data_IF_065175132157
#
_entry.id   IF_065175132157
#
_cell.length_a   1.000
_cell.length_b   1.000
_cell.length_c   1.000
_cell.angle_alpha   90.00
_cell.angle_beta   90.00
_cell.angle_gamma   90.00
#
_symmetry.space_group_name_H-M   'P 1'
#
loop_
_entity.id
_entity.type
_entity.pdbx_description
1 polymer ?
#
# COMPACT_ATOMS: atom_id res chain seq x y z
N UNK A 1 44.74 -53.11 -22.46
CA UNK A 1 43.61 -52.08 -22.84
C UNK A 1 42.57 -52.81 -22.20
N UNK A 2 42.17 -51.85 -21.93
CA UNK A 2 40.81 -51.61 -20.66
C UNK A 2 40.05 -51.10 -21.88
N UNK A 3 38.33 -51.96 -21.36
CA UNK A 3 37.28 -51.51 -22.48
C UNK A 3 36.60 -50.86 -21.92
N UNK A 4 36.05 -49.32 -22.77
CA UNK A 4 34.95 -48.61 -22.35
C UNK A 4 33.68 -49.15 -22.63
N UNK A 5 33.23 -49.54 -21.38
CA UNK A 5 31.68 -50.10 -21.14
C UNK A 5 31.60 -49.12 -19.49
N UNK A 6 31.16 -47.56 -20.11
CA UNK A 6 30.45 -47.18 -19.18
C UNK A 6 29.94 -46.16 -19.72
N UNK A 7 28.64 -47.16 -20.39
CA UNK A 7 27.72 -46.31 -20.72
C UNK A 7 27.25 -45.69 -19.71
N UNK A 8 26.75 -44.61 -19.41
CA UNK A 8 25.81 -43.79 -18.53
C UNK A 8 24.77 -44.23 -18.31
N UNK A 9 23.66 -44.85 -17.64
CA UNK A 9 22.75 -45.03 -16.87
C UNK A 9 21.70 -43.71 -17.72
N UNK A 10 21.22 -43.39 -18.85
CA UNK A 10 20.26 -42.64 -18.92
C UNK A 10 19.35 -42.84 -17.58
N UNK A 11 19.07 -42.26 -16.70
CA UNK A 11 17.69 -42.49 -15.86
C UNK A 11 16.80 -42.63 -16.67
N UNK A 12 16.14 -43.99 -16.50
CA UNK A 12 14.81 -44.25 -16.87
C UNK A 12 14.04 -43.28 -16.84
N UNK A 13 13.26 -43.29 -17.71
CA UNK A 13 11.81 -41.92 -17.68
C UNK A 13 11.01 -42.30 -16.76
N UNK A 14 11.20 -42.45 -15.62
CA UNK A 14 10.16 -42.99 -13.87
C UNK A 14 9.65 -41.44 -14.24
N UNK A 15 8.67 -41.14 -14.14
CA UNK A 15 7.54 -40.34 -14.07
C UNK A 15 8.11 -38.97 -13.41
N UNK A 16 8.84 -38.10 -14.82
CA UNK A 16 8.89 -36.60 -14.50
C UNK A 16 7.22 -35.88 -14.36
N UNK A 17 7.48 -35.91 -13.12
CA UNK A 17 6.04 -34.75 -12.62
C UNK A 17 6.09 -33.48 -13.71
N UNK A 18 4.98 -33.44 -14.71
CA UNK A 18 5.36 -32.53 -15.44
C UNK A 18 5.27 -30.99 -14.98
N UNK A 19 5.74 -30.40 -14.99
CA UNK A 19 6.15 -29.17 -14.01
C UNK A 19 4.60 -28.50 -14.51
N UNK A 20 3.70 -27.99 -14.05
CA UNK A 20 2.82 -27.15 -14.09
C UNK A 20 3.02 -25.79 -14.76
N UNK A 21 2.16 -25.82 -15.74
CA UNK A 21 2.33 -24.99 -16.65
C UNK A 21 2.94 -25.19 -17.91
N UNK A 22 3.23 -26.10 -19.04
CA UNK A 22 4.12 -26.47 -20.09
C UNK A 22 3.47 -25.43 -21.34
N UNK A 23 4.22 -23.93 -21.26
CA UNK A 23 3.87 -23.18 -22.56
C UNK A 23 3.58 -23.80 -23.54
N UNK A 24 2.66 -23.18 -24.37
CA UNK A 24 2.50 -23.70 -25.27
C UNK A 24 3.32 -22.69 -26.99
N UNK A 25 3.65 -23.66 -28.07
CA UNK A 25 4.27 -23.04 -28.86
C UNK A 25 4.28 -21.63 -29.12
N UNK A 26 2.71 -20.88 -29.01
CA UNK A 26 2.50 -19.41 -29.29
C UNK A 26 2.83 -18.45 -28.17
N UNK A 27 2.84 -19.16 -27.08
CA UNK A 27 3.58 -18.79 -25.52
C UNK A 27 5.04 -18.85 -25.71
N UNK A 28 5.89 -19.53 -25.96
CA UNK A 28 6.71 -19.86 -26.20
C UNK A 28 7.43 -18.73 -27.56
N UNK A 29 6.87 -18.23 -28.65
CA UNK A 29 7.03 -17.49 -29.49
C UNK A 29 6.68 -16.02 -28.49
N UNK A 30 5.99 -15.78 -28.23
CA UNK A 30 5.19 -14.27 -27.59
C UNK A 30 6.61 -13.85 -26.97
N UNK A 31 6.90 -15.27 -25.46
CA UNK A 31 8.19 -14.82 -24.81
C UNK A 31 9.11 -14.39 -25.38
N UNK A 32 9.76 -15.24 -26.67
CA UNK A 32 11.17 -14.92 -27.53
C UNK A 32 10.92 -14.06 -27.63
N UNK A 33 9.72 -13.43 -28.53
CA UNK A 33 9.54 -11.65 -28.99
C UNK A 33 9.38 -10.74 -28.13
N UNK A 34 8.84 -10.91 -27.01
CA UNK A 34 9.27 -10.02 -25.64
C UNK A 34 10.51 -9.58 -25.23
N UNK A 35 11.53 -11.01 -25.47
CA UNK A 35 13.15 -10.92 -24.80
C UNK A 35 13.48 -10.46 -25.63
N UNK A 36 13.28 -10.81 -27.31
CA UNK A 36 14.41 -9.85 -28.10
C UNK A 36 14.26 -7.74 -28.10
N UNK A 37 13.18 -7.94 -27.98
CA UNK A 37 12.40 -6.64 -27.88
C UNK A 37 13.29 -5.95 -26.47
N UNK A 38 13.47 -6.49 -25.72
CA UNK A 38 13.88 -6.31 -24.57
C UNK A 38 15.18 -5.88 -24.66
N UNK A 39 16.61 -7.05 -25.38
CA UNK A 39 17.42 -6.91 -25.69
C UNK A 39 17.73 -6.15 -26.85
N UNK A 40 17.25 -6.12 -27.65
CA UNK A 40 17.66 -4.68 -28.51
C UNK A 40 17.22 -3.35 -27.80
N UNK A 41 16.41 -2.88 -27.19
CA UNK A 41 15.92 -1.95 -26.02
C UNK A 41 17.04 -1.47 -25.65
N UNK A 42 17.75 -2.34 -24.89
CA UNK A 42 19.06 -2.16 -23.48
C UNK A 42 20.28 -2.21 -24.37
N UNK A 43 20.48 -2.64 -25.98
CA UNK A 43 21.28 -2.16 -27.06
C UNK A 43 21.57 -0.70 -27.19
N UNK A 44 20.41 -0.42 -27.68
CA UNK A 44 20.01 1.52 -27.85
C UNK A 44 20.10 2.24 -27.48
N UNK A 45 20.00 1.95 -25.79
CA UNK A 45 20.21 2.62 -24.51
C UNK A 45 22.03 2.67 -24.19
N UNK A 46 22.57 1.67 -24.48
CA UNK A 46 23.80 1.17 -23.93
C UNK A 46 24.39 2.61 -25.37
N UNK A 47 24.09 2.39 -26.23
CA UNK A 47 24.70 3.23 -27.56
C UNK A 47 24.63 4.70 -27.43
N UNK A 48 23.24 4.99 -26.61
CA UNK A 48 22.86 6.16 -26.30
C UNK A 48 24.01 6.78 -25.22
N UNK A 49 24.16 6.07 -24.46
CA UNK A 49 24.87 6.05 -23.10
C UNK A 49 26.51 6.14 -23.37
N UNK A 50 26.77 5.69 -24.49
CA UNK A 50 28.02 5.43 -25.33
C UNK A 50 28.51 7.01 -25.75
N UNK A 51 27.81 7.64 -26.21
CA UNK A 51 27.52 8.61 -27.35
C UNK A 51 27.72 10.04 -26.63
N UNK A 52 26.78 9.83 -25.49
CA UNK A 52 27.17 11.03 -24.41
C UNK A 52 28.02 11.63 -23.94
N UNK A 53 28.72 13.30 -24.23
CA UNK A 53 30.14 13.35 -23.90
C UNK A 53 30.03 14.07 -22.67
N UNK A 54 28.79 13.89 -21.72
CA UNK A 54 28.86 13.88 -19.89
C UNK A 54 28.96 15.42 -20.11
N UNK A 55 29.15 16.14 -20.84
CA UNK A 55 29.23 18.11 -21.28
C UNK A 55 27.50 18.81 -21.39
N UNK A 56 26.62 17.67 -21.55
CA UNK A 56 25.35 18.29 -22.35
C UNK A 56 24.57 18.93 -20.74
N UNK A 57 24.05 20.09 -21.65
CA UNK A 57 23.51 20.99 -20.12
C UNK A 57 21.86 20.77 -20.27
N UNK A 58 20.93 20.17 -19.90
CA UNK A 58 19.59 20.17 -20.02
C UNK A 58 18.95 21.63 -18.60
N UNK A 59 18.18 21.77 -19.05
CA UNK A 59 17.22 22.78 -18.30
C UNK A 59 16.50 22.00 -17.30
N UNK A 60 15.99 21.11 -17.51
CA UNK A 60 14.96 20.01 -16.99
C UNK A 60 15.85 19.43 -15.69
N UNK A 61 17.41 19.25 -15.87
CA UNK A 61 18.23 19.14 -14.72
C UNK A 61 17.96 19.84 -13.54
N UNK A 62 17.87 20.86 -13.58
CA UNK A 62 17.38 21.69 -12.28
C UNK A 62 16.24 21.58 -11.71
N UNK A 63 15.57 20.60 -12.47
CA UNK A 63 14.20 19.99 -11.74
C UNK A 63 14.25 18.28 -11.14
N UNK A 64 15.69 17.59 -11.44
CA UNK A 64 15.58 16.58 -10.96
C UNK A 64 16.96 16.36 -10.01
N UNK A 65 17.15 15.44 -8.71
CA UNK A 65 18.11 15.46 -8.33
C UNK A 65 18.65 13.63 -8.54
N UNK A 66 19.63 13.34 -8.56
CA UNK A 66 20.50 12.14 -8.27
C UNK A 66 20.13 11.35 -6.67
N UNK A 67 19.39 10.40 -6.03
CA UNK A 67 19.33 9.43 -5.07
C UNK A 67 19.96 8.45 -5.38
N UNK A 68 21.05 7.88 -4.81
CA UNK A 68 20.99 6.56 -5.41
C UNK A 68 21.11 5.80 -6.24
N UNK A 69 22.14 6.60 -7.27
CA UNK A 69 21.59 6.03 -8.72
C UNK A 69 20.74 6.33 -9.59
N UNK A 70 19.52 6.71 -8.84
CA UNK A 70 18.07 7.33 -9.50
C UNK A 70 17.88 8.75 -9.73
N UNK A 71 17.27 9.33 -11.00
CA UNK A 71 16.63 10.69 -10.99
C UNK A 71 15.29 10.48 -10.40
N UNK A 72 15.07 11.34 -9.28
CA UNK A 72 14.11 11.80 -8.37
C UNK A 72 14.00 13.23 -8.68
N UNK A 73 12.34 13.44 -8.96
CA UNK A 73 12.03 14.96 -9.36
C UNK A 73 12.10 15.70 -7.99
N UNK A 74 12.46 16.70 -8.01
CA UNK A 74 12.23 17.74 -6.94
C UNK A 74 11.13 18.53 -7.02
N UNK A 75 10.14 17.78 -5.95
CA UNK A 75 9.02 18.52 -6.20
C UNK A 75 9.53 19.49 -4.75
N UNK A 76 8.64 20.89 -5.17
CA UNK A 76 8.85 22.11 -4.16
C UNK A 76 7.66 21.69 -3.46
N UNK A 77 7.79 21.33 -2.11
CA UNK A 77 6.84 21.18 -0.82
C UNK A 77 6.10 22.72 -0.71
N UNK A 78 5.09 22.37 -0.92
CA UNK A 78 4.22 23.48 -0.52
C UNK A 78 3.32 23.18 0.79
N UNK A 79 4.11 24.47 1.15
CA UNK A 79 3.71 24.21 2.91
C UNK A 79 2.26 24.51 3.21
N UNK A 80 1.43 25.59 2.13
CA UNK A 80 0.51 25.85 2.45
C UNK A 80 -0.84 24.97 1.73
N UNK A 81 -0.29 23.86 0.83
CA UNK A 81 -1.02 23.05 0.75
C UNK A 81 -1.41 21.66 1.83
N UNK A 82 0.08 21.67 2.30
CA UNK A 82 0.10 20.49 3.23
C UNK A 82 -0.64 21.30 4.03
N UNK A 83 -0.83 22.39 5.14
CA UNK A 83 -2.01 22.64 5.68
C UNK A 83 -2.99 22.54 5.54
N UNK A 84 -3.78 23.08 4.29
CA UNK A 84 -5.18 22.39 3.70
C UNK A 84 -5.36 21.31 3.77
N UNK A 85 -4.43 20.39 3.66
CA UNK A 85 -4.58 18.57 3.75
C UNK A 85 -4.68 18.22 5.02
N UNK A 86 -3.93 18.74 5.98
CA UNK A 86 -4.21 18.76 7.51
C UNK A 86 -5.46 18.95 8.21
N UNK A 87 -5.86 20.37 7.39
CA UNK A 87 -7.11 20.47 7.89
C UNK A 87 -8.54 19.84 6.97
N UNK A 88 -8.68 19.41 6.22
CA UNK A 88 -8.90 17.96 5.38
C UNK A 88 -9.41 17.26 5.95
N UNK A 89 -8.39 16.74 6.43
CA UNK A 89 -7.84 15.45 7.34
C UNK A 89 -8.43 15.68 8.55
N UNK A 90 -8.52 16.60 9.34
CA UNK A 90 -9.35 17.23 10.79
C UNK A 90 -10.92 16.96 10.65
N UNK A 91 -11.58 17.38 9.28
CA UNK A 91 -12.44 17.70 8.92
C UNK A 91 -12.97 16.10 8.82
N UNK A 92 -12.53 15.52 8.18
CA UNK A 92 -12.61 13.84 8.05
C UNK A 92 -12.62 13.15 9.56
N UNK A 93 -11.77 13.59 10.35
CA UNK A 93 -11.44 12.24 11.54
C UNK A 93 -12.88 12.98 12.15
N UNK A 94 -13.41 14.29 12.33
CA UNK A 94 -14.43 14.79 13.50
C UNK A 94 -15.77 13.91 12.38
N UNK A 95 -15.80 13.46 11.47
CA UNK A 95 -16.60 13.14 10.88
C UNK A 95 -17.10 11.61 10.77
N UNK A 96 -16.02 11.07 10.86
CA UNK A 96 -16.23 9.64 11.11
C UNK A 96 -15.98 9.16 12.79
N UNK A 97 -15.15 10.28 13.89
CA UNK A 97 -16.07 10.10 15.35
C UNK A 97 -17.47 10.10 15.20
N UNK A 98 -17.87 11.21 14.96
CA UNK A 98 -19.46 11.46 14.59
C UNK A 98 -20.47 10.07 14.24
N UNK A 99 -19.56 9.57 13.07
CA UNK A 99 -20.10 8.33 12.39
C UNK A 99 -20.00 7.12 14.01
N UNK A 100 -18.56 6.82 14.49
CA UNK A 100 -18.29 6.07 15.51
C UNK A 100 -19.33 6.39 16.70
N UNK A 101 -19.62 7.15 17.14
CA UNK A 101 -20.58 7.76 17.90
C UNK A 101 -21.68 7.21 17.74
N UNK A 102 -22.20 7.68 16.43
CA UNK A 102 -23.80 7.20 16.34
C UNK A 102 -23.97 5.32 16.09
N UNK A 103 -22.90 4.54 16.03
CA UNK A 103 -23.05 3.07 15.41
C UNK A 103 -22.87 2.91 16.75
N UNK A 104 -22.35 3.28 18.43
CA UNK A 104 -22.39 2.31 19.19
C UNK A 104 -23.77 2.46 19.97
N UNK A 105 -24.12 1.44 20.58
CA UNK A 105 -25.67 1.36 20.79
C UNK A 105 -25.69 2.13 22.14
N UNK A 106 -26.42 3.29 22.52
CA UNK A 106 -27.11 3.76 23.72
C UNK A 106 -27.41 2.69 24.49
N UNK A 107 -26.85 2.07 25.28
CA UNK A 107 -27.46 1.81 26.93
C UNK A 107 -28.67 2.50 26.90
N UNK A 108 -29.94 1.51 27.06
CA UNK A 108 -31.38 2.34 27.28
C UNK A 108 -31.27 1.64 28.87
N UNK A 109 -31.93 2.72 29.76
CA UNK A 109 -32.01 2.74 31.30
C UNK A 109 -33.02 1.03 31.34
N UNK A 110 -32.89 0.64 32.18
CA UNK A 110 -33.45 -0.78 32.56
C UNK A 110 -35.44 -0.12 33.09
N UNK A 111 -35.70 -0.62 32.50
CA UNK A 111 -37.62 -0.15 33.32
C UNK A 111 -37.81 -1.04 33.94
N UNK A 112 -37.77 -0.30 35.67
CA UNK A 112 -38.43 -1.10 36.70
C UNK A 112 -39.78 -1.33 36.67
N UNK A 113 -39.74 -2.47 36.70
CA UNK A 113 -42.06 -2.48 36.63
C UNK A 113 -42.34 -3.01 37.95
N UNK A 114 -43.04 -2.63 38.81
CA UNK A 114 -43.72 -3.11 39.74
C UNK A 114 -45.01 -4.07 39.79
N UNK A 115 -45.14 -5.20 40.01
CA UNK A 115 -46.21 -6.26 39.95
C UNK A 115 -46.79 -6.07 41.37
N UNK A 116 -47.99 -6.42 41.40
CA UNK A 116 -48.69 -5.87 42.92
C UNK A 116 -49.27 -7.65 43.24
N UNK A 117 -48.55 -8.50 42.62
CA UNK A 117 -48.20 -9.88 42.95
C UNK A 117 -47.22 -10.40 43.70
N UNK A 118 -47.10 -11.64 44.53
CA UNK A 118 -46.00 -12.47 44.68
C UNK A 118 -44.84 -12.57 44.46
N UNK A 119 -44.47 -12.16 43.29
CA UNK A 119 -43.14 -12.55 42.64
C UNK A 119 -42.13 -11.16 42.70
N UNK A 120 -42.62 -10.35 43.56
CA UNK A 120 -41.81 -9.19 43.34
C UNK A 120 -41.45 -8.09 42.44
N UNK A 121 -40.49 -7.32 42.60
CA UNK A 121 -40.13 -6.03 41.35
C UNK A 121 -39.38 -6.97 40.39
N UNK A 122 -39.78 -6.72 38.73
CA UNK A 122 -39.31 -6.95 37.74
C UNK A 122 -38.42 -6.30 37.10
N UNK A 123 -37.28 -6.58 37.15
CA UNK A 123 -35.99 -5.23 36.14
C UNK A 123 -36.05 -5.90 34.59
N UNK A 124 -36.71 -5.22 33.63
CA UNK A 124 -36.50 -5.68 32.42
C UNK A 124 -35.59 -4.58 31.93
N UNK A 125 -34.40 -5.40 31.63
CA UNK A 125 -33.81 -4.27 30.87
C UNK A 125 -33.52 -4.93 29.45
N UNK A 126 -34.89 -3.85 28.77
CA UNK A 126 -34.55 -4.49 26.74
C UNK A 126 -33.01 -4.07 26.54
N UNK A 127 -32.21 -4.58 25.89
CA UNK A 127 -30.65 -5.03 25.45
C UNK A 127 -31.19 -4.18 24.01
N UNK A 128 -31.29 -2.71 23.84
CA UNK A 128 -30.99 -2.20 22.73
C UNK A 128 -30.07 -2.36 21.99
N UNK A 129 -30.21 -2.48 20.94
CA UNK A 129 -29.11 -3.21 19.73
C UNK A 129 -27.74 -3.37 19.85
N UNK A 130 -27.52 -5.08 19.49
CA UNK A 130 -26.44 -5.28 18.92
C UNK A 130 -25.42 -4.16 18.21
N UNK A 131 -24.32 -3.79 19.06
CA UNK A 131 -23.23 -3.11 17.97
C UNK A 131 -23.25 -3.42 16.34
N UNK A 132 -22.85 -3.40 15.26
CA UNK A 132 -22.69 -3.78 13.53
C UNK A 132 -20.81 -3.59 14.05
N UNK A 133 -20.68 -4.63 14.54
CA UNK A 133 -18.84 -5.25 14.85
C UNK A 133 -18.75 -4.76 13.39
N UNK A 134 -18.42 -5.07 12.31
CA UNK A 134 -18.23 -5.17 11.05
C UNK A 134 -17.93 -3.38 10.44
N UNK A 135 -18.81 -2.84 11.00
CA UNK A 135 -19.05 -1.37 10.92
C UNK A 135 -18.19 -0.43 12.15
N UNK A 136 -18.10 -0.80 12.86
CA UNK A 136 -16.77 -0.06 13.80
C UNK A 136 -15.62 -0.61 13.63
N UNK A 137 -15.23 -2.05 13.07
CA UNK A 137 -13.56 -2.52 13.30
C UNK A 137 -13.29 -1.24 11.43
N UNK A 138 -14.06 -1.52 10.54
CA UNK A 138 -13.74 -0.43 9.25
C UNK A 138 -13.80 0.77 9.53
N UNK A 139 -14.60 1.83 10.44
CA UNK A 139 -14.31 2.88 10.92
C UNK A 139 -12.93 3.35 11.49
N UNK A 140 -12.81 2.11 12.67
CA UNK A 140 -11.81 2.50 13.32
C UNK A 140 -10.17 2.32 12.18
N UNK A 141 -10.55 0.96 11.41
CA UNK A 141 -9.32 1.29 10.76
C UNK A 141 -9.11 2.11 9.93
N UNK A 142 -10.32 2.75 9.31
CA UNK A 142 -9.93 3.95 8.52
C UNK A 142 -9.67 5.09 9.29
N UNK A 143 -9.88 5.65 11.01
CA UNK A 143 -9.50 6.58 11.72
C UNK A 143 -8.30 6.87 11.70
N UNK A 144 -7.91 5.19 12.14
CA UNK A 144 -5.83 5.17 12.17
C UNK A 144 -5.45 5.43 10.93
N UNK A 145 -5.67 5.40 9.79
CA UNK A 145 -5.15 5.66 8.54
C UNK A 145 -5.18 7.08 7.98
N UNK A 146 -6.22 7.75 8.69
CA UNK A 146 -6.00 8.95 8.64
C UNK A 146 -5.39 9.55 9.66
N UNK A 147 -5.12 9.41 10.59
CA UNK A 147 -4.49 9.68 12.06
C UNK A 147 -3.02 9.37 11.71
N UNK A 148 -2.54 8.28 10.73
CA UNK A 148 -1.04 8.30 10.54
C UNK A 148 -0.74 9.08 9.42
N UNK A 149 -1.55 9.07 8.19
CA UNK A 149 -1.13 10.38 6.90
C UNK A 149 -1.24 11.47 7.85
N UNK A 150 -1.97 11.89 8.77
CA UNK A 150 -1.73 13.04 9.40
C UNK A 150 -0.59 13.87 9.65
N UNK A 151 -0.26 12.21 10.97
CA UNK A 151 1.72 12.36 11.65
C UNK A 151 2.43 12.68 10.40
N UNK A 152 2.17 12.37 9.29
CA UNK A 152 3.48 12.04 8.06
C UNK A 152 3.36 13.58 7.55
N UNK A 153 2.13 13.78 7.34
CA UNK A 153 2.11 15.13 6.82
C UNK A 153 2.56 16.21 7.67
N UNK A 154 2.05 16.16 9.23
CA UNK A 154 2.80 17.16 10.26
C UNK A 154 4.21 17.03 10.53
N UNK A 155 4.53 16.02 10.08
CA UNK A 155 6.44 15.41 10.40
C UNK A 155 6.91 16.15 8.92
N UNK A 156 6.28 16.77 7.53
CA UNK A 156 6.94 17.03 6.60
C UNK A 156 6.85 18.22 6.74
N UNK A 157 5.41 18.75 7.13
CA UNK A 157 5.80 20.27 7.94
C UNK A 157 7.04 20.91 8.42
N UNK A 158 6.92 19.84 9.77
CA UNK A 158 7.59 19.92 10.58
C UNK A 158 9.04 20.37 10.61
N UNK A 159 9.57 19.25 9.51
CA UNK A 159 11.00 19.36 8.73
C UNK A 159 11.34 20.89 8.02
N UNK A 160 10.09 20.39 7.48
CA UNK A 160 10.55 21.74 6.18
C UNK A 160 10.86 23.47 7.03
N UNK A 161 9.74 23.13 7.93
CA UNK A 161 9.90 24.66 9.23
C UNK A 161 11.49 24.64 9.67
N UNK A 162 12.28 23.26 10.40
CA UNK A 162 13.63 23.18 10.52
C UNK A 162 14.48 23.81 9.64
N UNK A 163 14.53 23.52 8.28
CA UNK A 163 15.09 23.36 7.23
C UNK A 163 14.98 25.46 7.04
N UNK A 164 14.07 25.69 7.63
CA UNK A 164 13.73 26.97 6.92
C UNK A 164 14.77 27.87 7.88
N UNK A 165 14.72 27.66 9.40
CA UNK A 165 15.21 28.25 10.53
C UNK A 165 16.90 28.04 10.60
N UNK A 166 17.23 26.81 9.93
CA UNK A 166 18.82 26.98 9.39
C UNK A 166 19.44 27.13 8.56
N UNK A 167 18.45 28.41 7.91
CA UNK A 167 19.11 29.00 6.52
C UNK A 167 19.03 30.17 7.54
#
# INVERSE_FOLDING_TARGET
MRSLKTARRFDSAGERTRPEGRESKHDAIARLKLKKDRTNKIKELKEEIHFKTGNEYFFKMNSLRQENDKLVRISKFDLAESKRQVIGLNFEIIRMEKKLQKTIPVFKPAKIVFNDGLEGVKVQCKQGLRPDKEKLTMYNDYLDRLYKTKRQIEKQIENAMKQKKKR
#
